data_IF_796919987682
#
_entry.id   IF_796919987682
#
_cell.length_a   1.000
_cell.length_b   1.000
_cell.length_c   1.000
_cell.angle_alpha   90.00
_cell.angle_beta   90.00
_cell.angle_gamma   90.00
#
_symmetry.space_group_name_H-M   'P 1'
#
loop_
_entity.id
_entity.type
_entity.pdbx_description
1 polymer ?
#
# COMPACT_ATOMS: atom_id res chain seq x y z
N UNK A 1 11.60 -7.16 22.28
CA UNK A 1 9.91 -7.94 22.57
C UNK A 1 8.78 -7.03 21.04
N UNK A 2 8.19 -8.49 20.35
CA UNK A 2 7.39 -7.32 19.59
C UNK A 2 5.62 -7.07 20.59
N UNK A 3 5.04 -5.86 20.51
CA UNK A 3 4.07 -5.77 20.92
C UNK A 3 3.34 -5.05 19.63
N UNK A 4 1.86 -5.67 19.42
CA UNK A 4 1.20 -5.52 18.72
C UNK A 4 0.18 -4.29 18.54
N UNK A 5 0.14 -3.49 17.88
CA UNK A 5 -0.59 -2.50 17.85
C UNK A 5 -2.04 -2.00 16.98
N UNK A 6 -3.23 -1.82 17.05
CA UNK A 6 -4.21 -1.33 16.54
C UNK A 6 -4.55 -0.52 15.51
N UNK A 7 -4.55 -0.96 14.00
CA UNK A 7 -5.03 0.21 13.09
C UNK A 7 -6.21 0.65 13.44
N UNK A 8 -6.11 2.10 12.47
CA UNK A 8 -7.95 2.32 12.87
C UNK A 8 -8.49 2.03 11.56
N UNK A 9 -9.58 1.71 11.48
CA UNK A 9 -10.30 1.59 10.17
C UNK A 9 -11.56 2.27 9.74
N UNK A 10 -11.18 2.84 8.33
CA UNK A 10 -12.65 3.65 8.03
C UNK A 10 -13.37 2.87 8.31
N UNK A 11 -14.78 3.58 8.15
CA UNK A 11 -16.55 3.19 7.67
C UNK A 11 -16.11 3.45 6.31
N UNK A 12 -16.96 2.40 6.15
CA UNK A 12 -17.35 2.77 4.18
C UNK A 12 -18.77 1.77 4.23
N UNK A 13 -19.30 2.78 3.60
CA UNK A 13 -20.64 2.88 3.64
C UNK A 13 -21.02 1.82 2.51
N UNK A 14 -20.21 1.58 1.66
CA UNK A 14 -20.80 0.34 0.52
C UNK A 14 -20.02 -1.05 -0.05
N UNK A 15 -19.97 -1.65 0.72
CA UNK A 15 -18.78 -3.33 0.43
C UNK A 15 -19.58 -4.06 -0.82
N UNK A 16 -19.83 -3.74 -1.74
CA UNK A 16 -19.79 -4.64 -3.17
C UNK A 16 -17.86 -4.94 -3.76
N UNK A 17 -17.90 -6.14 -3.21
CA UNK A 17 -17.08 -6.96 -3.51
C UNK A 17 -15.01 -6.53 -2.34
N UNK A 18 -15.29 -6.60 -1.85
CA UNK A 18 -13.59 -6.64 -0.73
C UNK A 18 -12.80 -7.16 -1.17
N UNK A 19 -12.40 -6.49 -2.56
CA UNK A 19 -10.90 -6.86 -2.87
C UNK A 19 -10.21 -6.16 -1.82
N UNK A 20 -9.63 -6.64 -0.50
CA UNK A 20 -8.92 -6.29 0.48
C UNK A 20 -7.77 -5.13 -0.12
N UNK A 21 -8.58 -3.55 0.40
CA UNK A 21 -7.56 -2.62 0.50
C UNK A 21 -6.64 -2.63 1.25
N UNK A 22 -6.15 -3.14 2.03
CA UNK A 22 -5.14 -3.91 3.02
C UNK A 22 -4.22 -5.08 2.19
N UNK A 23 -4.59 -5.28 0.49
CA UNK A 23 -3.90 -6.72 0.02
C UNK A 23 -2.81 -6.21 -0.36
N UNK A 24 -1.59 -6.21 0.00
CA UNK A 24 -0.62 -5.79 -0.34
C UNK A 24 0.59 -7.25 -1.71
N UNK A 25 -0.29 -7.10 -2.45
CA UNK A 25 0.49 -8.02 -3.59
C UNK A 25 2.25 -8.03 -3.55
N UNK A 26 2.57 -7.55 -3.70
CA UNK A 26 4.71 -7.32 -3.66
C UNK A 26 5.11 -6.04 -2.88
N UNK A 27 6.12 -6.80 -2.12
CA UNK A 27 6.79 -6.35 -1.89
C UNK A 27 8.41 -5.79 -1.75
N UNK A 28 9.02 -4.72 -2.13
CA UNK A 28 10.28 -4.42 -2.76
C UNK A 28 11.19 -3.77 -1.84
N UNK A 29 12.59 -4.07 -1.95
CA UNK A 29 13.68 -2.91 -1.21
C UNK A 29 14.16 -2.52 -2.06
N UNK A 30 14.51 -1.69 -1.90
CA UNK A 30 15.42 -0.78 -3.11
C UNK A 30 16.82 -0.44 -1.98
N UNK A 31 18.10 0.24 -3.30
CA UNK A 31 19.18 0.02 -2.89
C UNK A 31 19.50 1.31 -1.97
N UNK A 32 18.23 2.15 -1.73
CA UNK A 32 18.73 3.11 -0.48
C UNK A 32 17.83 2.43 1.00
N UNK A 33 17.82 1.28 0.68
CA UNK A 33 16.82 0.68 2.19
C UNK A 33 15.44 1.36 1.88
N UNK A 34 14.67 1.65 1.12
CA UNK A 34 13.40 2.22 1.15
C UNK A 34 12.51 1.08 0.18
N UNK A 35 11.24 1.06 1.03
CA UNK A 35 10.38 -0.26 1.13
C UNK A 35 9.33 0.49 0.12
N UNK A 36 8.82 -0.40 -0.65
CA UNK A 36 8.15 -0.59 -1.89
C UNK A 36 6.85 -1.47 -1.32
N UNK A 37 5.30 -1.29 -1.76
CA UNK A 37 4.46 -2.11 -1.30
C UNK A 37 3.38 -1.53 -2.12
N UNK A 38 3.37 -2.81 -3.32
CA UNK A 38 2.32 -2.70 -4.64
C UNK A 38 0.99 -3.17 -3.73
N UNK A 39 -0.15 -2.90 -3.94
CA UNK A 39 -1.36 -2.67 -3.97
C UNK A 39 -2.80 -3.09 -5.05
N UNK A 40 -3.05 -4.34 -4.69
CA UNK A 40 -4.37 -4.53 -5.81
C UNK A 40 -5.24 -3.64 -5.90
N UNK A 41 -5.43 -2.89 -6.66
CA UNK A 41 -6.34 -1.54 -7.03
C UNK A 41 -5.85 -0.04 -6.64
N UNK A 42 -5.16 0.31 -5.85
CA UNK A 42 -4.82 0.97 -4.96
C UNK A 42 -3.36 2.12 -5.13
N UNK A 43 -2.69 1.35 -6.14
CA UNK A 43 -1.59 2.03 -6.72
C UNK A 43 -0.14 1.60 -5.46
N UNK A 44 0.85 2.13 -5.12
CA UNK A 44 1.87 1.53 -4.66
C UNK A 44 2.16 2.74 -2.97
N UNK A 45 2.59 2.43 -2.36
CA UNK A 45 3.62 2.88 -0.72
C UNK A 45 4.58 3.09 -0.50
N UNK A 46 5.54 3.88 -0.39
CA UNK A 46 7.16 3.90 -0.50
C UNK A 46 7.56 4.59 0.88
N UNK A 47 7.94 3.49 1.83
CA UNK A 47 8.88 3.55 3.43
C UNK A 47 9.84 3.98 3.10
N UNK A 48 10.49 5.32 3.39
CA UNK A 48 12.27 5.70 3.25
C UNK A 48 12.35 5.33 4.72
N UNK A 49 11.98 5.13 5.51
CA UNK A 49 12.13 4.08 6.92
C UNK A 49 11.77 5.61 7.81
N UNK A 50 11.34 6.73 8.10
CA UNK A 50 10.51 7.85 8.28
C UNK A 50 9.11 7.92 8.30
N UNK A 51 8.52 7.76 7.56
CA UNK A 51 7.26 8.22 6.54
C UNK A 51 6.94 7.69 5.08
N UNK A 52 5.55 7.57 5.26
CA UNK A 52 5.09 6.66 4.02
C UNK A 52 4.43 8.22 2.99
N UNK A 53 4.74 7.46 1.77
CA UNK A 53 4.28 8.38 0.40
C UNK A 53 3.25 7.06 -0.31
N UNK A 54 2.07 7.47 -0.33
CA UNK A 54 1.13 6.88 -1.99
C UNK A 54 1.17 7.54 -2.74
N UNK A 55 1.55 6.69 -3.51
CA UNK A 55 1.26 7.33 -5.49
C UNK A 55 -0.14 5.97 -6.25
N UNK A 56 -0.15 7.06 -6.69
CA UNK A 56 -1.19 6.41 -7.69
C UNK A 56 -0.77 6.96 -9.01
N UNK A 57 -2.64 6.88 -10.48
CA UNK A 57 -2.36 6.97 -11.38
C UNK A 57 -2.16 8.79 -11.35
N UNK A 58 -2.68 9.35 -10.33
CA UNK A 58 -2.49 10.72 -10.35
C UNK A 58 -1.05 11.41 -9.90
N UNK A 59 -0.64 10.39 -9.46
CA UNK A 59 1.07 11.02 -9.18
C UNK A 59 1.91 10.15 -10.34
N UNK A 60 1.27 10.02 -11.33
CA UNK A 60 1.91 9.47 -12.36
C UNK A 60 1.96 7.86 -13.01
N UNK A 61 1.54 7.38 -12.31
CA UNK A 61 1.49 5.79 -12.12
C UNK A 61 0.84 5.39 -14.02
N UNK A 62 1.08 4.12 -14.53
CA UNK A 62 0.64 3.94 -15.36
C UNK A 62 -0.48 2.97 -15.29
N UNK A 63 -1.05 2.69 -13.85
CA UNK A 63 -2.27 1.63 -13.42
C UNK A 63 -1.85 1.41 -11.41
N UNK A 64 -3.04 1.73 -11.40
CA UNK A 64 -3.38 1.36 -9.67
C UNK A 64 -3.15 0.48 -9.44
N UNK A 65 -3.34 -1.25 -10.19
CA UNK A 65 -3.07 -2.12 -9.95
C UNK A 65 -2.00 -3.06 -10.49
N UNK A 66 -0.77 -3.03 -8.92
CA UNK A 66 0.73 -3.33 -9.00
C UNK A 66 0.75 -4.78 -8.45
N UNK A 67 1.72 -5.66 -8.99
CA UNK A 67 1.76 -6.99 -9.17
C UNK A 67 3.20 -7.29 -8.89
N UNK A 68 4.38 -7.84 -8.76
CA UNK A 68 5.50 -8.54 -8.35
C UNK A 68 5.29 -9.76 -10.46
#
# INVERSE_FOLDING_TARGET
>A
EFTSFPIPKASVEDTNTILSYNRISCIMEDRDGTFWFGTDGFGICRFDGRSFTHLSTKDGLCDNNVTS
#
